data_IF_474132712233
#
_entry.id   IF_474132712233
#
_cell.length_a   1.000
_cell.length_b   1.000
_cell.length_c   1.000
_cell.angle_alpha   90.00
_cell.angle_beta   90.00
_cell.angle_gamma   90.00
#
_symmetry.space_group_name_H-M   'P 1'
#
loop_
_entity.id
_entity.type
_entity.pdbx_description
1 polymer ?
#
# COMPACT_ATOMS: atom_id res chain seq x y z
N UNK A 1 -11.11 4.42 -17.80
CA UNK A 1 -10.31 3.11 -17.67
C UNK A 1 -10.70 2.27 -17.52
N UNK A 2 -10.83 1.54 -15.52
CA UNK A 2 -11.18 0.44 -15.35
C UNK A 2 -12.67 -0.32 -15.57
N UNK A 3 -13.22 0.32 -15.59
CA UNK A 3 -15.12 -0.45 -16.39
C UNK A 3 -14.31 -0.92 -17.77
N UNK A 4 -13.85 -0.57 -18.91
CA UNK A 4 -13.35 -1.26 -19.95
C UNK A 4 -12.35 -1.98 -19.53
N UNK A 5 -11.82 -1.73 -19.08
CA UNK A 5 -10.20 -2.94 -18.68
C UNK A 5 -10.43 -3.90 -18.15
N UNK A 6 -11.29 -4.29 -16.44
CA UNK A 6 -11.42 -5.18 -16.05
C UNK A 6 -11.65 -6.30 -16.07
N UNK A 7 -10.86 -7.25 -15.89
CA UNK A 7 -11.23 -9.08 -16.01
C UNK A 7 -11.13 -9.61 -14.86
N UNK A 8 -11.69 -10.60 -14.87
CA UNK A 8 -12.10 -11.73 -14.00
C UNK A 8 -12.76 -11.25 -12.67
N UNK A 9 -13.01 -11.56 -11.77
CA UNK A 9 -13.63 -11.43 -10.70
C UNK A 9 -12.48 -11.03 -8.89
N UNK A 10 -13.56 -11.01 -7.69
CA UNK A 10 -12.46 -10.63 -6.46
C UNK A 10 -11.11 -11.06 -6.61
N UNK A 11 -10.90 -12.65 -6.97
CA UNK A 11 -9.62 -13.39 -6.82
C UNK A 11 -9.18 -13.25 -8.09
N UNK A 12 -9.13 -11.54 -8.83
CA UNK A 12 -8.02 -11.25 -9.92
C UNK A 12 -7.64 -9.59 -9.68
N UNK A 13 -6.45 -9.81 -9.79
CA UNK A 13 -5.77 -8.43 -9.27
C UNK A 13 -5.98 -8.26 -10.70
N UNK A 14 -5.99 -6.91 -10.74
CA UNK A 14 -6.47 -6.32 -12.06
C UNK A 14 -5.19 -4.93 -11.27
N UNK A 15 -4.06 -4.51 -12.45
CA UNK A 15 -3.25 -4.00 -12.42
C UNK A 15 -2.77 -2.86 -13.67
N UNK A 16 -3.13 -1.70 -13.49
CA UNK A 16 -3.42 -1.06 -14.62
C UNK A 16 -1.89 0.16 -14.14
N UNK A 17 -1.03 0.56 -15.61
CA UNK A 17 0.26 0.96 -15.77
C UNK A 17 -0.90 2.11 -16.46
N UNK A 18 -0.33 3.36 -15.57
CA UNK A 18 -0.90 5.17 -16.65
C UNK A 18 -0.14 5.82 -15.93
N UNK A 19 -0.26 7.46 -15.92
CA UNK A 19 0.47 8.31 -15.48
C UNK A 19 0.08 8.73 -13.65
N UNK A 20 -1.10 7.53 -13.41
CA UNK A 20 -1.53 7.87 -11.89
C UNK A 20 -1.78 9.28 -11.52
N UNK A 21 -1.87 10.14 -12.30
CA UNK A 21 -2.33 11.89 -12.20
C UNK A 21 -1.42 12.24 -10.91
N UNK A 22 -2.01 12.67 -9.61
CA UNK A 22 -0.93 13.32 -8.97
C UNK A 22 -0.30 12.50 -7.67
N UNK A 23 -0.66 11.12 -8.04
CA UNK A 23 0.27 9.68 -7.40
C UNK A 23 1.03 9.37 -7.77
N UNK A 24 2.23 8.36 -7.02
CA UNK A 24 2.37 7.00 -7.73
C UNK A 24 1.71 6.16 -8.09
N UNK A 25 0.82 5.70 -7.54
CA UNK A 25 -0.13 4.90 -7.17
C UNK A 25 -1.17 4.73 -6.45
N UNK A 26 -2.64 3.99 -6.52
CA UNK A 26 -3.68 4.29 -5.88
C UNK A 26 -4.41 2.88 -6.03
N UNK A 27 -4.82 2.00 -5.22
CA UNK A 27 -5.55 0.89 -4.76
C UNK A 27 -6.99 1.63 -4.00
N UNK A 28 -7.94 0.83 -4.62
CA UNK A 28 -8.99 0.60 -3.68
C UNK A 28 -9.02 -0.72 -2.19
N UNK A 29 -9.42 -0.31 -1.39
CA UNK A 29 -9.69 -1.35 -0.15
C UNK A 29 -10.67 -2.15 -0.52
N UNK A 30 -10.44 -3.63 -0.05
CA UNK A 30 -11.00 -5.04 -1.01
C UNK A 30 -12.77 -4.73 -0.57
N UNK A 31 -12.85 -4.28 0.15
CA UNK A 31 -14.49 -3.74 0.19
C UNK A 31 -15.49 -3.58 -0.96
N UNK A 32 -14.47 -2.99 -1.77
CA UNK A 32 -15.50 -1.97 -2.61
C UNK A 32 -15.97 -3.19 -4.09
N UNK A 33 -15.69 -4.42 -3.55
CA UNK A 33 -16.03 -5.94 -4.72
C UNK A 33 -17.25 -5.49 -3.70
N UNK A 34 -17.76 -5.63 -2.91
CA UNK A 34 -19.15 -6.32 -2.40
C UNK A 34 -20.04 -4.74 -2.10
N UNK A 35 -19.16 -3.44 -3.08
CA UNK A 35 -20.33 -2.59 -3.18
C UNK A 35 -21.38 -2.70 -4.40
N UNK A 36 -22.43 -2.57 -4.69
CA UNK A 36 -23.31 -2.37 -5.84
C UNK A 36 -22.78 -1.97 -6.99
N UNK A 37 -22.15 -2.93 -8.05
CA UNK A 37 -22.14 -1.56 -9.30
C UNK A 37 -21.36 -0.89 -9.17
N UNK A 38 -19.90 -1.14 -8.55
CA UNK A 38 -18.99 -0.41 -8.44
C UNK A 38 -17.72 -1.76 -8.08
N UNK A 39 -18.09 -2.99 -8.07
CA UNK A 39 -17.07 -4.01 -8.07
C UNK A 39 -15.66 -3.68 -9.56
N UNK A 40 -15.96 -3.19 -10.22
CA UNK A 40 -14.96 -2.60 -11.53
C UNK A 40 -14.11 -1.63 -11.14
N UNK A 41 -13.94 -1.42 -10.10
CA UNK A 41 -13.40 -0.01 -9.48
C UNK A 41 -11.99 -0.74 -8.74
N UNK A 42 -12.12 -2.15 -8.63
CA UNK A 42 -10.85 -2.89 -7.85
C UNK A 42 -9.55 -2.56 -8.55
N UNK A 43 -8.72 -3.05 -8.07
CA UNK A 43 -7.47 -3.35 -8.37
C UNK A 43 -6.36 -2.39 -8.23
N UNK A 44 -4.81 -2.29 -8.88
CA UNK A 44 -4.24 -1.32 -8.62
C UNK A 44 -4.09 -0.62 -10.05
N UNK A 45 -3.53 0.88 -9.41
CA UNK A 45 -2.93 1.96 -10.64
C UNK A 45 -2.00 2.22 -10.22
N UNK A 46 -0.91 2.39 -10.83
CA UNK A 46 0.57 2.63 -10.67
C UNK A 46 0.81 3.87 -11.85
N UNK A 47 1.77 4.92 -11.78
CA UNK A 47 2.65 5.60 -12.22
C UNK A 47 3.66 4.57 -13.32
N UNK A 48 3.45 4.32 -14.32
CA UNK A 48 4.28 3.93 -15.23
C UNK A 48 5.44 4.05 -14.89
N UNK A 49 6.41 5.28 -14.69
CA UNK A 49 7.73 5.96 -14.14
C UNK A 49 8.45 5.31 -13.08
N UNK A 50 7.41 4.81 -11.96
CA UNK A 50 7.45 4.10 -10.68
C UNK A 50 8.03 2.59 -11.28
N UNK A 51 8.08 1.81 -12.09
CA UNK A 51 8.36 0.65 -12.70
C UNK A 51 10.22 0.72 -12.68
N UNK A 52 10.83 -0.06 -12.33
CA UNK A 52 12.13 -0.81 -12.86
C UNK A 52 12.88 -0.29 -13.84
N UNK A 53 13.60 0.12 -14.14
CA UNK A 53 14.31 0.64 -15.49
C UNK A 53 13.52 1.48 -16.87
N UNK A 54 12.77 1.96 -16.31
CA UNK A 54 11.49 2.22 -17.60
C UNK A 54 11.58 3.73 -17.89
N UNK A 55 11.99 4.77 -16.77
CA UNK A 55 12.03 6.08 -16.81
C UNK A 55 13.57 6.33 -15.76
N UNK A 56 13.79 7.51 -15.84
CA UNK A 56 14.62 8.10 -14.47
C UNK A 56 14.00 9.22 -13.78
N UNK A 57 12.70 9.58 -14.04
CA UNK A 57 12.21 10.68 -13.27
C UNK A 57 12.17 10.47 -11.75
N UNK A 58 12.00 9.16 -11.23
CA UNK A 58 12.23 8.70 -9.92
C UNK A 58 13.50 8.37 -9.28
N UNK A 59 14.16 8.15 -9.82
CA UNK A 59 15.74 7.67 -10.20
C UNK A 59 16.25 7.78 -8.08
N UNK A 60 16.53 6.36 -8.11
CA UNK A 60 17.04 6.27 -6.47
C UNK A 60 15.92 6.84 -5.60
N UNK A 61 14.71 6.67 -5.83
CA UNK A 61 13.15 7.46 -4.84
C UNK A 61 12.60 6.36 -5.03
N UNK A 62 11.64 6.30 -6.13
CA UNK A 62 10.27 5.39 -6.43
C UNK A 62 10.81 4.41 -7.79
N UNK A 63 11.86 3.73 -7.86
CA UNK A 63 12.18 3.48 -9.04
C UNK A 63 12.49 1.56 -8.85
N UNK A 64 12.31 1.11 -7.98
CA UNK A 64 12.60 -0.24 -7.52
C UNK A 64 11.62 -0.84 -7.65
N UNK A 65 9.88 -0.48 -8.20
CA UNK A 65 8.97 -1.23 -8.45
C UNK A 65 8.09 -1.05 -6.25
N UNK A 66 8.17 -0.92 -5.67
CA UNK A 66 7.57 -0.94 -4.52
C UNK A 66 6.53 0.05 -4.51
N UNK A 67 6.41 0.76 -5.33
CA UNK A 67 4.81 1.16 -5.18
C UNK A 67 3.63 0.11 -5.54
N UNK A 68 4.37 -0.52 -6.00
CA UNK A 68 3.03 -1.72 -6.22
C UNK A 68 2.98 -2.48 -5.85
N UNK A 69 4.11 -3.16 -5.05
CA UNK A 69 4.22 -3.47 -3.34
C UNK A 69 3.51 -2.76 -2.61
N UNK A 70 3.36 -1.57 -2.18
CA UNK A 70 2.70 -0.49 -1.42
C UNK A 70 1.17 -0.47 -1.80
N UNK A 71 0.44 -0.37 -3.03
CA UNK A 71 -0.75 -0.84 -3.01
C UNK A 71 -1.20 -2.16 -3.19
N UNK A 72 -0.67 -2.94 -3.37
CA UNK A 72 -1.12 -4.81 -3.24
C UNK A 72 -1.58 -4.53 -1.48
N UNK A 73 -0.31 -3.88 -0.90
CA UNK A 73 -1.02 -3.98 0.23
C UNK A 73 -2.39 -3.40 0.85
N UNK A 74 -2.63 -2.44 -0.04
CA UNK A 74 -3.88 -1.47 0.18
C UNK A 74 -4.76 -2.36 -0.56
N UNK A 75 -4.48 -3.03 -1.44
CA UNK A 75 -5.77 -3.84 -2.18
C UNK A 75 -6.07 -5.57 -1.25
N UNK A 76 -4.77 -5.84 -0.60
CA UNK A 76 -5.14 -6.72 0.52
C UNK A 76 -5.56 -5.83 1.90
N UNK A 77 -6.11 -4.83 2.21
CA UNK A 77 -6.32 -4.66 3.37
C UNK A 77 -5.61 -3.90 4.17
N UNK A 78 -4.41 -3.62 3.96
CA UNK A 78 -3.60 -2.76 4.35
C UNK A 78 -4.14 -1.22 4.41
N UNK A 79 -3.79 -0.73 6.01
CA UNK A 79 -3.64 0.85 5.66
C UNK A 79 -2.26 1.63 5.93
N UNK A 80 -2.32 2.65 5.99
CA UNK A 80 -0.86 3.03 5.82
C UNK A 80 -0.27 2.91 7.49
N UNK A 81 1.07 3.17 7.97
CA UNK A 81 1.32 2.65 9.22
C UNK A 81 1.13 3.93 10.17
N UNK A 82 1.04 4.87 9.49
CA UNK A 82 0.47 6.28 10.21
C UNK A 82 -0.69 6.97 9.73
N UNK A 83 -1.76 5.46 9.66
CA UNK A 83 -3.07 5.55 10.20
C UNK A 83 -3.75 5.26 11.41
N UNK A 84 -4.55 6.48 11.36
CA UNK A 84 -4.95 6.73 13.32
C UNK A 84 -3.68 7.75 13.88
N UNK A 85 -2.78 7.99 13.56
CA UNK A 85 -1.51 8.61 14.20
C UNK A 85 -0.97 7.36 15.22
N UNK A 86 -1.24 8.38 16.43
CA UNK A 86 -0.38 8.07 17.93
C UNK A 86 -1.38 7.36 18.76
N UNK A 87 -2.74 6.62 17.91
CA UNK A 87 -3.91 5.93 18.56
C UNK A 87 -3.90 4.51 18.65
N UNK A 88 -4.18 4.01 19.87
CA UNK A 88 -3.45 3.04 20.33
C UNK A 88 -4.18 1.84 19.11
N UNK A 89 -5.23 2.43 18.32
CA UNK A 89 -5.62 1.18 17.15
C UNK A 89 -4.57 1.37 16.11
N UNK A 90 -3.98 2.40 15.88
CA UNK A 90 -3.36 2.74 14.73
C UNK A 90 -3.94 2.13 13.11
N UNK A 91 -3.28 2.04 12.60
CA UNK A 91 -3.24 0.73 11.13
C UNK A 91 -3.93 -0.10 10.95
N UNK A 92 -5.07 -0.51 12.29
CA UNK A 92 -5.53 -2.00 13.10
C UNK A 92 -4.61 -3.15 12.82
N UNK A 93 -3.15 -3.15 12.73
CA UNK A 93 -2.00 -3.77 13.07
C UNK A 93 -1.08 -4.09 14.30
N UNK A 94 -1.86 -4.83 15.39
CA UNK A 94 -1.04 -4.64 16.91
C UNK A 94 0.41 -4.62 16.25
N UNK A 95 1.34 -5.18 15.82
CA UNK A 95 2.70 -5.50 15.47
C UNK A 95 3.59 -4.24 14.38
N UNK A 96 2.64 -3.19 14.15
CA UNK A 96 3.09 -2.24 13.14
C UNK A 96 3.43 -0.94 14.90
N UNK A 97 4.34 -0.40 15.14
CA UNK A 97 4.56 0.87 15.82
C UNK A 97 3.75 1.87 15.25
N UNK A 98 3.09 2.04 16.21
CA UNK A 98 2.45 3.74 16.21
C UNK A 98 3.21 4.90 15.50
N UNK A 99 2.87 5.59 14.36
CA UNK A 99 3.76 6.57 13.45
C UNK A 99 2.24 7.81 13.33
N UNK A 100 2.99 9.19 13.31
CA UNK A 100 1.86 10.19 13.19
C UNK A 100 2.26 10.58 12.30
N UNK A 101 2.84 10.82 11.22
CA UNK A 101 3.12 11.43 10.20
C UNK A 101 3.90 10.53 9.01
N UNK A 102 4.34 10.89 7.63
CA UNK A 102 4.61 9.31 6.74
C UNK A 102 5.99 10.06 6.93
N UNK A 103 6.64 8.99 6.46
CA UNK A 103 8.62 9.27 6.20
C UNK A 103 8.46 9.64 5.38
N UNK A 104 9.62 10.92 4.82
CA UNK A 104 10.01 10.90 3.25
C UNK A 104 12.03 10.58 3.17
N UNK A 105 12.03 10.09 2.12
CA UNK A 105 13.18 9.37 2.09
C UNK A 105 13.90 8.73 2.76
N UNK A 106 14.86 8.43 3.17
CA UNK A 106 15.56 7.23 3.95
C UNK A 106 16.28 7.90 5.23
N UNK A 107 15.62 8.38 6.18
CA UNK A 107 16.59 8.82 7.59
C UNK A 107 16.95 7.11 8.23
N UNK A 108 18.12 7.09 9.33
CA UNK A 108 18.46 6.66 10.10
C UNK A 108 17.54 6.07 10.88
N UNK A 109 16.67 6.69 11.39
CA UNK A 109 15.72 6.31 12.54
C UNK A 109 14.50 7.80 12.34
N UNK A 110 13.52 7.52 12.89
CA UNK A 110 12.28 8.52 13.24
C UNK A 110 11.27 8.01 14.16
N UNK A 111 11.02 8.63 15.57
CA UNK A 111 10.11 8.46 16.55
C UNK A 111 9.03 9.94 16.11
N UNK A 112 7.96 9.35 16.08
CA UNK A 112 6.77 10.66 16.59
C UNK A 112 5.87 10.35 17.50
N UNK A 113 5.55 9.52 18.26
CA UNK A 113 4.75 8.97 19.13
C UNK A 113 5.61 8.17 20.26
N UNK A 114 5.24 8.62 21.39
CA UNK A 114 5.63 8.07 22.74
C UNK A 114 5.32 6.69 22.77
N UNK A 115 4.91 5.76 22.14
CA UNK A 115 4.45 4.46 21.99
C UNK A 115 5.56 3.92 21.55
N UNK A 116 5.41 2.37 22.34
CA UNK A 116 6.45 1.61 22.27
C UNK A 116 6.94 1.16 20.86
N UNK A 117 8.19 1.19 20.00
CA UNK A 117 8.74 1.01 18.82
C UNK A 117 9.38 2.28 18.04
N UNK A 118 9.90 2.64 17.24
CA UNK A 118 10.05 3.68 16.07
C UNK A 118 9.18 3.72 15.31
N UNK A 119 8.87 4.50 14.89
CA UNK A 119 8.20 4.88 13.30
C UNK A 119 9.05 3.86 12.47
N UNK A 120 8.11 2.87 11.75
CA UNK A 120 8.24 1.45 10.79
C UNK A 120 8.69 2.16 9.88
N UNK A 121 9.57 2.92 9.42
CA UNK A 121 10.31 3.32 8.51
C UNK A 121 10.41 2.50 7.17
N UNK A 122 10.72 1.90 7.70
CA UNK A 122 11.18 0.16 6.34
C UNK A 122 10.05 -0.55 6.08
N UNK A 123 8.44 -0.21 6.91
CA UNK A 123 7.38 -1.05 6.14
C UNK A 123 7.08 -0.46 4.86
N UNK A 124 5.90 -1.16 4.16
CA UNK A 124 6.29 -0.85 2.54
C UNK A 124 4.84 -0.24 2.61
N UNK A 125 3.94 -0.09 4.09
CA UNK A 125 2.83 0.57 4.46
C UNK A 125 3.02 1.87 4.51
N UNK A 126 4.26 2.34 4.41
CA UNK A 126 5.01 3.74 4.74
C UNK A 126 5.09 5.05 3.58
N UNK A 127 5.70 5.78 3.28
CA UNK A 127 5.96 6.48 1.98
C UNK A 127 7.81 6.62 2.21
N UNK A 128 8.70 6.04 2.97
CA UNK A 128 9.90 6.05 2.52
C UNK A 128 10.10 6.05 1.17
N UNK A 129 11.58 6.20 1.16
CA UNK A 129 12.08 5.91 -0.52
C UNK A 129 11.71 4.10 -0.60
N UNK A 130 12.16 3.64 -1.77
CA UNK A 130 11.67 2.05 -2.26
C UNK A 130 13.32 1.56 -1.66
N UNK A 131 14.36 2.21 -1.76
CA UNK A 131 15.70 2.04 -1.10
C UNK A 131 15.63 1.12 0.50
N UNK A 132 14.55 1.85 0.77
CA UNK A 132 14.17 1.37 2.43
C UNK A 132 13.56 0.65 2.51
N UNK A 133 12.54 0.37 1.72
CA UNK A 133 11.70 -1.15 1.98
C UNK A 133 12.54 -2.14 2.27
N UNK A 134 11.97 -2.49 2.98
CA UNK A 134 12.49 -4.21 3.72
C UNK A 134 11.28 -5.15 4.37
N UNK A 135 10.26 -4.85 4.89
CA UNK A 135 9.09 -5.12 5.34
C UNK A 135 7.60 -5.61 5.79
N UNK A 136 6.83 -6.81 5.21
CA UNK A 136 5.33 -6.05 6.04
C UNK A 136 5.73 -7.24 7.48
N UNK A 137 4.78 -6.88 8.48
CA UNK A 137 4.79 -7.39 9.77
C UNK A 137 4.47 -8.53 9.68
N UNK A 138 4.60 -9.71 10.36
CA UNK A 138 3.39 -10.61 10.54
C UNK A 138 2.02 -10.31 11.13
N UNK A 139 1.91 -9.10 11.87
CA UNK A 139 0.45 -9.02 11.89
C UNK A 139 0.08 -8.39 10.51
N UNK A 140 0.46 -7.35 9.58
CA UNK A 140 0.10 -7.27 8.31
C UNK A 140 0.35 -8.30 7.12
N UNK A 141 0.41 -9.02 7.09
CA UNK A 141 0.51 -11.04 6.72
C UNK A 141 -0.62 -11.31 6.64
N UNK A 142 -1.15 -11.63 8.25
CA UNK A 142 -2.28 -12.40 8.33
C UNK A 142 -3.54 -11.88 8.17
N UNK A 143 -3.57 -10.15 8.46
CA UNK A 143 -4.41 -9.10 7.92
C UNK A 143 -4.95 -9.08 6.50
N UNK A 144 -3.56 -9.58 5.42
CA UNK A 144 -3.91 -9.70 4.26
C UNK A 144 -4.32 -11.25 3.94
N UNK A 145 -4.04 -11.93 4.38
CA UNK A 145 -4.68 -13.37 4.71
C UNK A 145 -6.40 -13.51 4.89
N UNK A 146 -6.33 -13.05 5.67
CA UNK A 146 -7.58 -12.78 6.25
C UNK A 146 -8.93 -12.07 5.35
N UNK A 147 -7.93 -10.45 5.07
CA UNK A 147 -9.06 -10.02 3.70
C UNK A 147 -9.02 -10.75 2.57
N UNK A 148 -7.96 -11.32 2.25
CA UNK A 148 -8.22 -12.52 1.23
C UNK A 148 -9.55 -13.57 1.18
N UNK A 149 -9.43 -13.98 2.15
CA UNK A 149 -10.67 -15.27 2.60
C UNK A 149 -11.87 -14.54 2.35
N UNK A 150 -11.77 -13.46 3.29
CA UNK A 150 -13.73 -12.46 3.04
C UNK A 150 -13.89 -11.73 1.90
N UNK A 151 -12.81 -11.20 1.07
CA UNK A 151 -13.27 -10.85 -0.36
C UNK A 151 -12.98 -11.05 -1.56
N UNK A 152 -12.17 -12.18 -1.67
CA UNK A 152 -11.51 -12.23 -2.91
C UNK A 152 -11.40 -13.46 -3.06
N UNK A 153 -11.66 -14.66 -1.82
CA UNK A 153 -11.53 -15.77 -2.16
C UNK A 153 -12.82 -16.68 -2.32
N UNK A 154 -13.38 -15.84 -3.47
CA UNK A 154 -14.49 -16.18 -4.07
C UNK A 154 -14.58 -16.64 -5.74
#
# INVERSE_FOLDING_TARGET
MKRALHQGGPNALNLYTTTAGDYLGWAYLPDIVTKPGRAFLDGVVIDWESLPGVSTTYAGRYDQGETATHEVGHWLNLEHTFFGGCNAKGDFVDDTPAQKVPTNGCPEGKDTCRQPGLDPIHNYMDYSYDTCYTQFTPGQAQRMGDAWLLYRAV
#
